data_IF_452397554902
#
_entry.id   IF_452397554902
#
_cell.length_a   1.000
_cell.length_b   1.000
_cell.length_c   1.000
_cell.angle_alpha   90.00
_cell.angle_beta   90.00
_cell.angle_gamma   90.00
#
_symmetry.space_group_name_H-M   'P 1'
#
loop_
_entity.id
_entity.type
_entity.pdbx_description
1 polymer ?
#
# COMPACT_ATOMS: atom_id res chain seq x y z
N UNK A 1 -2.24 -13.89 -19.20
CA UNK A 1 -2.51 -12.43 -18.80
C UNK A 1 -0.84 -12.84 -18.57
N UNK A 2 -0.16 -11.64 -19.23
CA UNK A 2 1.76 -11.40 -18.95
C UNK A 2 1.84 -11.69 -17.89
N UNK A 3 3.20 -11.94 -17.13
CA UNK A 3 3.62 -11.88 -15.74
C UNK A 3 4.19 -10.11 -15.79
N UNK A 4 4.39 -9.57 -16.72
CA UNK A 4 4.32 -7.71 -16.61
C UNK A 4 3.24 -6.93 -16.13
N UNK A 5 2.11 -7.80 -16.67
CA UNK A 5 0.67 -7.27 -16.53
C UNK A 5 0.10 -7.29 -14.88
N UNK A 6 0.49 -8.44 -14.48
CA UNK A 6 0.54 -9.16 -12.96
C UNK A 6 1.66 -8.39 -11.93
N UNK A 7 2.70 -7.76 -12.59
CA UNK A 7 3.60 -7.05 -11.39
C UNK A 7 2.89 -5.92 -11.44
N UNK A 8 2.97 -4.90 -12.71
CA UNK A 8 1.78 -4.02 -12.83
C UNK A 8 1.03 -3.62 -11.58
N UNK A 9 -0.07 -4.98 -12.08
CA UNK A 9 -1.43 -4.86 -10.84
C UNK A 9 -1.02 -4.95 -9.64
N UNK A 10 0.57 -5.80 -8.97
CA UNK A 10 0.69 -5.79 -7.84
C UNK A 10 1.05 -4.34 -7.06
N UNK A 11 1.88 -3.46 -8.00
CA UNK A 11 2.52 -2.64 -7.72
C UNK A 11 1.70 -1.53 -7.52
N UNK A 12 0.62 -1.55 -8.31
CA UNK A 12 -0.82 -0.76 -7.95
C UNK A 12 -1.28 -0.70 -6.86
N UNK A 13 -1.54 -1.91 -6.50
CA UNK A 13 -2.21 -2.49 -4.98
C UNK A 13 -0.99 -2.34 -3.80
N UNK A 14 0.08 -1.92 -3.89
CA UNK A 14 0.88 -1.98 -3.09
C UNK A 14 0.67 -0.17 -2.70
N UNK A 15 0.48 0.63 -3.46
CA UNK A 15 0.38 1.82 -3.68
C UNK A 15 -0.99 2.55 -3.09
N UNK A 16 -1.39 1.71 -3.72
CA UNK A 16 -2.62 1.83 -3.29
C UNK A 16 -3.21 1.56 -1.57
N UNK A 17 -2.64 0.46 -1.27
CA UNK A 17 -2.82 0.26 0.42
C UNK A 17 -2.20 1.18 1.30
N UNK A 18 -0.99 1.74 1.07
CA UNK A 18 0.00 2.91 1.41
C UNK A 18 -0.98 3.87 1.55
N UNK A 19 -2.01 4.30 0.51
CA UNK A 19 -3.07 5.50 0.05
C UNK A 19 -3.86 5.40 0.68
N UNK A 20 -4.15 4.45 1.79
CA UNK A 20 -5.68 4.02 2.25
C UNK A 20 -4.88 4.33 3.69
N UNK A 21 -3.99 3.59 4.05
CA UNK A 21 -3.70 3.45 5.14
C UNK A 21 -2.90 5.02 5.69
N UNK A 22 -2.57 5.78 4.35
CA UNK A 22 -2.11 7.07 4.78
C UNK A 22 -3.33 8.35 5.06
N UNK A 23 -4.20 8.11 4.44
CA UNK A 23 -5.77 8.92 4.67
C UNK A 23 -6.31 8.78 6.04
N UNK A 24 -6.42 7.18 6.24
CA UNK A 24 -7.06 7.20 7.81
C UNK A 24 -6.05 8.13 8.57
N UNK A 25 -4.92 7.55 8.66
CA UNK A 25 -3.58 8.29 9.49
C UNK A 25 -3.97 9.59 9.50
N UNK A 26 -4.03 10.52 8.25
CA UNK A 26 -3.73 11.68 7.98
C UNK A 26 -5.63 12.63 8.45
N UNK A 27 -6.51 11.96 8.25
CA UNK A 27 -7.61 12.50 8.69
C UNK A 27 -8.26 11.85 10.09
N UNK A 28 -7.22 11.53 10.69
CA UNK A 28 -7.46 11.04 12.25
C UNK A 28 -6.52 12.55 12.88
N UNK A 29 -5.24 12.27 12.36
CA UNK A 29 -4.57 13.33 12.75
C UNK A 29 -4.98 14.89 12.66
N UNK A 30 -5.65 15.01 11.64
CA UNK A 30 -6.51 16.34 11.32
C UNK A 30 -7.29 16.80 11.86
N UNK A 31 -8.31 15.77 12.25
CA UNK A 31 -9.59 15.85 13.60
C UNK A 31 -8.72 16.14 14.99
N UNK A 32 -7.78 15.52 15.08
CA UNK A 32 -6.86 16.09 16.74
C UNK A 32 -6.62 17.68 16.50
N UNK A 33 -6.24 18.08 15.51
CA UNK A 33 -5.24 19.00 15.43
C UNK A 33 -6.12 19.89 15.25
N UNK A 34 -6.98 20.13 14.46
CA UNK A 34 -8.75 21.06 14.41
C UNK A 34 -9.27 21.20 15.99
N UNK A 35 -9.17 19.77 16.52
CA UNK A 35 -9.62 19.62 18.35
C UNK A 35 -8.99 20.86 19.22
N UNK A 36 -7.49 20.32 19.11
CA UNK A 36 -6.84 20.97 19.91
C UNK A 36 -6.74 22.41 19.02
N UNK A 37 -6.38 23.18 18.28
CA UNK A 37 -7.06 24.65 17.75
C UNK A 37 -7.97 25.20 18.44
N UNK A 38 -9.15 24.44 18.18
CA UNK A 38 -10.62 25.18 18.38
C UNK A 38 -10.51 25.32 20.36
N UNK A 39 -9.83 24.34 20.86
CA UNK A 39 -9.69 24.47 22.40
C UNK A 39 -8.93 25.60 22.95
N UNK A 40 -7.62 25.41 21.96
CA UNK A 40 -6.48 26.63 22.60
C UNK A 40 -7.05 27.98 21.76
N UNK A 41 -7.84 28.42 20.71
CA UNK A 41 -7.58 29.49 20.12
C UNK A 41 -9.60 30.10 20.82
N UNK A 42 -10.53 29.15 20.53
CA UNK A 42 -11.83 29.49 20.40
C UNK A 42 -12.10 29.98 19.08
N UNK A 43 -11.24 29.67 18.03
CA UNK A 43 -11.53 30.21 17.03
C UNK A 43 -12.61 29.12 16.39
N UNK A 44 -14.22 29.87 16.08
CA UNK A 44 -15.00 28.59 15.25
C UNK A 44 -14.38 28.13 14.09
N UNK A 45 -13.78 28.86 12.98
CA UNK A 45 -13.59 28.27 12.02
C UNK A 45 -12.62 26.77 11.85
N UNK A 46 -11.93 26.55 13.23
CA UNK A 46 -11.48 25.31 13.10
C UNK A 46 -12.95 24.20 13.23
N UNK A 47 -13.41 24.60 14.42
CA UNK A 47 -14.47 23.74 14.84
C UNK A 47 -15.44 22.98 13.40
N UNK A 48 -15.80 24.29 12.62
CA UNK A 48 -16.10 24.08 11.34
C UNK A 48 -15.80 23.19 10.44
N UNK A 49 -14.18 23.15 10.45
CA UNK A 49 -13.17 22.50 9.71
C UNK A 49 -13.30 21.31 10.06
N UNK A 50 -12.96 20.88 11.98
CA UNK A 50 -13.20 19.56 11.79
C UNK A 50 -14.19 18.61 11.54
N UNK A 51 -16.02 19.79 11.28
CA UNK A 51 -17.13 19.04 11.37
C UNK A 51 -16.85 18.44 9.96
N UNK A 52 -16.77 19.52 8.66
CA UNK A 52 -16.36 19.38 7.75
C UNK A 52 -15.61 18.03 7.09
N UNK A 53 -14.16 17.84 8.46
CA UNK A 53 -13.41 16.69 7.92
C UNK A 53 -14.18 15.75 8.36
N UNK A 54 -14.86 15.41 10.03
CA UNK A 54 -15.90 14.03 10.22
C UNK A 54 -16.86 13.62 9.42
N UNK A 55 -17.38 14.57 8.52
CA UNK A 55 -18.06 14.19 7.30
C UNK A 55 -17.51 13.51 6.10
N UNK A 56 -16.96 14.43 5.60
CA UNK A 56 -16.40 13.94 4.46
C UNK A 56 -15.26 12.42 4.73
N UNK A 57 -14.49 12.35 5.54
CA UNK A 57 -14.46 10.95 6.27
C UNK A 57 -15.29 10.00 6.10
N UNK A 58 -16.53 9.82 6.37
CA UNK A 58 -18.01 9.00 6.78
C UNK A 58 -18.26 9.10 5.14
N UNK A 59 -18.18 9.71 4.33
CA UNK A 59 -18.55 9.48 2.83
C UNK A 59 -17.21 8.97 1.96
N UNK A 60 -16.20 8.59 2.30
CA UNK A 60 -15.19 8.07 1.93
C UNK A 60 -15.00 6.35 1.34
N UNK A 61 -15.29 6.43 0.34
CA UNK A 61 -15.66 4.27 0.34
C UNK A 61 -14.36 4.15 -0.47
N UNK A 62 -13.82 2.68 0.23
CA UNK A 62 -12.81 2.33 -0.74
C UNK A 62 -12.36 0.54 -0.67
N UNK A 63 -12.12 0.71 -2.37
CA UNK A 63 -12.33 -1.23 -2.66
C UNK A 63 -11.37 -1.91 -1.68
N UNK A 64 -11.41 -2.50 -0.87
CA UNK A 64 -10.80 -3.22 0.26
C UNK A 64 -11.01 -4.53 0.16
N UNK A 65 -10.13 -5.53 -0.05
CA UNK A 65 -10.62 -7.26 0.62
C UNK A 65 -11.79 -7.65 1.57
N UNK A 66 -11.97 -8.29 2.25
CA UNK A 66 -12.39 -8.25 3.51
C UNK A 66 -11.56 -8.56 4.71
N UNK A 67 -10.03 -8.68 4.97
CA UNK A 67 -9.48 -8.70 5.53
C UNK A 67 -8.98 -7.37 6.07
N UNK A 68 -8.38 -6.60 4.90
CA UNK A 68 -8.27 -4.78 5.07
C UNK A 68 -9.41 -3.95 5.46
N UNK A 69 -10.85 -4.28 4.76
CA UNK A 69 -11.81 -3.82 5.01
C UNK A 69 -12.25 -4.05 7.16
N UNK A 70 -11.93 -5.13 7.71
CA UNK A 70 -12.34 -5.32 9.10
C UNK A 70 -11.18 -4.30 9.83
N UNK A 71 -10.00 -3.98 9.17
CA UNK A 71 -8.86 -3.18 10.07
C UNK A 71 -9.31 -1.82 9.80
N UNK A 72 -9.70 -1.04 8.70
CA UNK A 72 -10.16 0.04 8.05
C UNK A 72 -11.17 -0.19 9.02
N UNK A 73 -12.46 -0.73 8.96
CA UNK A 73 -13.23 -0.56 9.90
C UNK A 73 -13.29 0.10 11.08
N UNK A 74 -12.41 -0.91 11.86
CA UNK A 74 -11.78 -0.53 13.04
C UNK A 74 -11.50 0.34 13.47
N UNK A 75 -9.72 0.99 12.61
CA UNK A 75 -9.32 1.99 12.86
C UNK A 75 -10.38 3.15 12.89
N UNK A 76 -10.98 3.15 11.57
CA UNK A 76 -12.32 4.43 11.90
C UNK A 76 -13.25 4.25 13.00
N UNK A 77 -13.88 3.03 13.04
CA UNK A 77 -15.16 3.42 14.08
C UNK A 77 -14.11 3.73 15.45
N UNK A 78 -12.74 3.12 15.72
CA UNK A 78 -11.91 3.66 17.35
C UNK A 78 -11.70 5.53 17.24
N UNK A 79 -11.69 5.52 15.43
CA UNK A 79 -11.05 6.94 15.66
C UNK A 79 -12.54 8.12 15.59
N UNK A 80 -13.19 7.48 15.05
CA UNK A 80 -14.85 8.24 15.53
C UNK A 80 -15.08 8.42 17.21
N UNK A 81 -14.86 7.49 17.84
CA UNK A 81 -15.41 7.22 19.44
C UNK A 81 -14.46 8.14 19.91
N UNK A 82 -13.11 8.19 19.48
CA UNK A 82 -11.62 9.37 19.69
C UNK A 82 -12.85 11.01 19.70
N UNK A 83 -13.23 10.93 18.48
CA UNK A 83 -13.96 12.15 18.19
C UNK A 83 -14.91 12.62 19.11
N UNK A 84 -15.91 11.35 19.66
CA UNK A 84 -16.99 11.78 19.99
C UNK A 84 -16.91 11.46 21.84
N UNK A 85 -16.03 10.79 22.53
CA UNK A 85 -16.00 10.98 23.64
C UNK A 85 -15.17 12.09 23.82
N UNK A 86 -14.43 12.37 23.64
CA UNK A 86 -12.87 13.24 24.28
C UNK A 86 -12.72 14.41 23.50
N UNK A 87 -12.64 14.35 21.53
CA UNK A 87 -12.39 15.91 21.31
C UNK A 87 -14.03 16.76 21.08
N UNK A 88 -15.14 16.30 20.92
CA UNK A 88 -16.40 17.11 20.81
C UNK A 88 -16.79 17.58 22.58
N UNK A 89 -16.43 16.69 23.42
CA UNK A 89 -16.66 17.04 24.58
C UNK A 89 -15.44 18.08 25.06
N UNK A 90 -14.49 17.95 24.90
CA UNK A 90 -13.50 19.24 24.89
C UNK A 90 -13.76 20.71 24.50
N UNK A 91 -14.48 20.76 23.53
CA UNK A 91 -15.22 21.90 23.16
C UNK A 91 -15.79 22.44 23.80
N UNK A 92 -16.69 21.90 24.33
CA UNK A 92 -17.81 22.38 25.65
C UNK A 92 -17.04 22.99 26.59
N UNK A 93 -16.19 22.28 27.23
CA UNK A 93 -15.04 22.81 28.50
C UNK A 93 -14.28 23.35 28.18
N UNK A 94 -13.42 23.65 26.59
CA UNK A 94 -12.59 24.34 26.40
C UNK A 94 -11.40 23.77 27.16
N UNK A 95 -11.56 22.40 27.47
CA UNK A 95 -10.33 21.66 27.94
C UNK A 95 -9.23 20.57 26.89
N UNK A 96 -8.12 22.32 26.96
CA UNK A 96 -7.00 21.30 25.89
C UNK A 96 -6.42 19.97 26.71
N UNK A 97 -6.35 19.85 28.27
CA UNK A 97 -5.57 18.61 29.29
C UNK A 97 -6.16 17.49 28.51
N UNK A 98 -7.41 17.25 28.08
CA UNK A 98 -8.29 16.48 27.39
C UNK A 98 -7.22 15.15 26.39
N UNK A 99 -6.73 16.22 25.69
CA UNK A 99 -5.99 15.66 24.93
C UNK A 99 -4.50 15.04 25.48
N UNK A 100 -3.93 15.40 26.27
CA UNK A 100 -2.85 14.52 27.26
C UNK A 100 -3.54 13.17 27.96
N UNK A 101 -4.53 12.97 28.11
CA UNK A 101 -5.03 12.00 29.31
C UNK A 101 -4.61 10.46 28.15
N UNK A 102 -4.77 10.00 29.56
CA UNK A 102 -4.07 8.62 29.46
C UNK A 102 -5.34 7.37 28.22
N UNK A 103 -6.43 7.93 28.70
CA UNK A 103 -7.51 7.47 27.49
C UNK A 103 -7.92 8.29 26.16
N UNK A 104 -7.00 9.00 26.14
CA UNK A 104 -6.64 9.95 24.81
C UNK A 104 -5.68 9.06 23.77
N UNK A 105 -4.45 9.11 24.78
CA UNK A 105 -3.09 8.24 24.43
C UNK A 105 -3.70 6.72 23.96
N UNK A 106 -4.75 6.55 24.58
CA UNK A 106 -5.04 4.53 24.49
C UNK A 106 -5.82 4.73 22.93
N UNK A 107 -6.86 5.53 23.04
CA UNK A 107 -7.17 5.90 21.88
C UNK A 107 -6.66 5.73 19.85
N UNK A 108 -5.65 6.83 20.74
CA UNK A 108 -4.80 7.36 19.68
C UNK A 108 -3.72 5.59 18.94
N UNK A 109 -3.30 4.71 20.32
CA UNK A 109 -2.43 3.92 19.92
C UNK A 109 -2.96 3.15 19.07
N UNK A 110 -4.78 2.84 19.74
CA UNK A 110 -5.20 1.38 19.28
C UNK A 110 -5.56 2.20 17.55
N UNK A 111 -6.04 3.34 16.95
CA UNK A 111 -6.08 3.64 16.09
C UNK A 111 -4.79 3.33 15.50
N UNK A 112 -3.41 3.50 15.49
CA UNK A 112 -2.52 3.17 14.82
C UNK A 112 -2.29 2.18 14.75
N UNK A 113 -2.62 1.18 15.19
CA UNK A 113 -2.19 -0.44 15.52
C UNK A 113 -3.09 -0.63 14.09
N UNK A 114 -4.43 -0.45 14.54
CA UNK A 114 -5.10 -0.50 13.00
C UNK A 114 -5.06 -0.43 11.27
N UNK A 115 -4.09 0.62 12.10
CA UNK A 115 -4.00 2.05 10.65
C UNK A 115 -2.37 0.92 9.95
N UNK A 116 -1.30 0.21 10.78
CA UNK A 116 -0.78 -0.69 10.62
C UNK A 116 -1.00 -2.03 10.16
N UNK A 117 -2.02 -2.64 11.26
CA UNK A 117 -2.75 -3.73 10.65
C UNK A 117 -3.21 -3.51 9.22
N UNK A 118 -3.59 -2.59 8.79
CA UNK A 118 -4.77 -2.31 7.25
C UNK A 118 -3.09 -2.66 6.49
N UNK A 119 -2.05 -1.53 6.37
CA UNK A 119 -1.54 -1.20 6.00
C UNK A 119 -0.94 -2.98 5.47
N UNK A 120 -0.29 -3.33 6.40
CA UNK A 120 0.43 -4.77 6.03
C UNK A 120 -0.74 -6.00 5.41
N UNK A 121 -1.74 -6.43 5.82
CA UNK A 121 -2.53 -6.68 5.31
C UNK A 121 -3.13 -6.64 3.56
N UNK A 122 -2.41 -5.19 3.28
CA UNK A 122 -2.68 -4.91 1.56
C UNK A 122 -1.13 -5.27 1.17
N UNK A 123 -0.23 -4.52 1.77
CA UNK A 123 1.10 -4.66 1.24
C UNK A 123 1.96 -5.97 1.57
N UNK A 124 1.76 -6.81 2.28
CA UNK A 124 2.19 -7.79 2.17
C UNK A 124 1.52 -8.76 1.39
N UNK A 125 0.78 -9.35 0.97
CA UNK A 125 -0.04 -9.51 -0.47
C UNK A 125 0.30 -9.06 -1.42
N UNK A 126 0.63 -7.66 -1.84
CA UNK A 126 0.97 -7.40 -2.71
C UNK A 126 2.83 -8.00 -3.44
N UNK A 127 3.52 -7.76 -2.50
CA UNK A 127 4.63 -7.93 -2.15
C UNK A 127 4.93 -9.12 -2.09
N UNK A 128 4.42 -10.15 -2.00
CA UNK A 128 4.68 -11.51 -1.80
C UNK A 128 3.90 -12.04 -3.98
N UNK A 129 2.87 -11.52 -4.06
CA UNK A 129 2.48 -11.65 -5.39
C UNK A 129 3.94 -11.06 -6.34
N UNK A 130 4.40 -10.03 -5.95
CA UNK A 130 5.24 -9.31 -6.68
C UNK A 130 6.53 -10.08 -6.68
N UNK A 131 6.87 -10.65 -5.34
CA UNK A 131 7.94 -11.55 -5.51
C UNK A 131 8.18 -12.74 -6.28
N UNK A 132 7.10 -13.62 -6.19
CA UNK A 132 6.35 -14.74 -6.97
C UNK A 132 6.58 -13.96 -8.40
N UNK A 133 5.93 -13.15 -8.97
CA UNK A 133 5.70 -12.74 -10.52
C UNK A 133 7.03 -12.30 -11.26
N UNK A 134 8.31 -11.60 -10.37
CA UNK A 134 9.28 -11.33 -10.47
C UNK A 134 10.38 -12.28 -10.60
N UNK A 135 10.25 -13.73 -9.94
CA UNK A 135 11.39 -14.34 -9.64
C UNK A 135 10.78 -15.44 -10.78
N UNK A 136 9.31 -15.64 -11.08
CA UNK A 136 8.85 -16.01 -12.65
C UNK A 136 9.34 -15.70 -13.75
N UNK A 137 9.12 -14.28 -14.18
CA UNK A 137 10.36 -13.66 -14.86
C UNK A 137 11.40 -13.69 -15.59
N UNK A 138 11.94 -13.87 -13.75
CA UNK A 138 13.99 -13.94 -13.97
C UNK A 138 13.91 -15.61 -14.75
N UNK A 139 13.46 -16.74 -14.46
CA UNK A 139 13.73 -18.24 -14.74
C UNK A 139 13.44 -17.76 -16.44
N UNK A 140 12.32 -17.36 -16.61
CA UNK A 140 11.83 -16.91 -18.11
C UNK A 140 12.89 -16.46 -19.09
N UNK A 141 13.59 -15.33 -18.66
CA UNK A 141 14.91 -15.06 -19.00
C UNK A 141 16.15 -15.63 -19.19
N UNK A 142 16.09 -16.48 -18.03
CA UNK A 142 17.11 -17.62 -18.09
C UNK A 142 17.16 -18.48 -19.25
N UNK A 143 15.51 -19.47 -19.53
CA UNK A 143 15.50 -19.57 -20.04
C UNK A 143 15.66 -20.00 -21.40
N UNK A 144 15.14 -18.52 -21.96
CA UNK A 144 15.32 -17.92 -23.41
C UNK A 144 17.06 -17.49 -23.02
N UNK A 145 17.94 -17.38 -22.40
CA UNK A 145 19.43 -17.10 -23.06
C UNK A 145 19.96 -18.36 -23.02
N UNK A 146 19.39 -19.49 -22.13
CA UNK A 146 19.94 -21.01 -22.49
C UNK A 146 19.52 -21.20 -24.32
N UNK A 147 18.40 -20.91 -24.68
CA UNK A 147 17.86 -21.31 -25.75
C UNK A 147 18.78 -20.82 -26.81
N UNK A 148 19.05 -20.16 -26.55
CA UNK A 148 19.59 -18.47 -27.58
C UNK A 148 21.06 -19.24 -27.76
N UNK A 149 21.44 -19.60 -26.65
CA UNK A 149 23.19 -20.26 -26.75
C UNK A 149 23.22 -21.07 -27.37
N UNK A 150 22.13 -22.03 -26.62
CA UNK A 150 21.71 -23.39 -27.90
C UNK A 150 21.92 -23.23 -29.35
N UNK A 151 21.14 -22.41 -29.79
CA UNK A 151 20.98 -22.04 -31.23
C UNK A 151 22.59 -21.78 -31.90
N UNK A 152 23.24 -21.17 -30.94
CA UNK A 152 23.95 -20.22 -31.28
C UNK A 152 25.27 -21.32 -32.04
N UNK A 153 25.70 -22.86 -30.97
CA UNK A 153 26.34 -23.59 -30.72
C UNK A 153 25.86 -24.01 -32.47
N UNK A 154 24.10 -25.15 -31.91
CA UNK A 154 24.50 -25.03 -33.16
C UNK A 154 24.52 -24.76 -34.26
N UNK A 155 23.87 -23.37 -34.96
CA UNK A 155 24.51 -22.80 -35.85
C UNK A 155 26.27 -22.67 -36.52
N UNK A 156 26.79 -22.91 -35.08
CA UNK A 156 28.43 -22.39 -35.38
C UNK A 156 28.84 -24.62 -35.96
N UNK A 157 28.30 -25.61 -35.25
CA UNK A 157 28.60 -26.80 -35.57
C UNK A 157 27.96 -27.32 -36.89
N UNK A 158 27.14 -26.74 -37.65
CA UNK A 158 26.76 -27.26 -38.86
C UNK A 158 27.29 -26.06 -39.73
N UNK A 159 28.08 -24.91 -39.38
CA UNK A 159 28.65 -24.39 -40.31
C UNK A 159 30.32 -24.79 -40.56
N UNK A 160 30.43 -25.40 -39.48
CA UNK A 160 31.95 -26.53 -39.31
C UNK A 160 31.73 -27.46 -40.08
N UNK A 161 30.67 -28.35 -40.40
CA UNK A 161 29.90 -29.18 -40.73
C UNK A 161 30.17 -29.04 -42.47
N UNK A 162 29.81 -28.63 -42.93
CA UNK A 162 29.53 -27.74 -44.18
C UNK A 162 30.86 -27.44 -44.88
N UNK A 163 31.90 -26.56 -43.89
CA UNK A 163 33.59 -26.00 -44.66
C UNK A 163 33.88 -27.68 -44.54
N UNK A 164 34.33 -28.56 -43.70
CA UNK A 164 34.71 -30.45 -43.48
C UNK A 164 34.17 -30.67 -44.87
N UNK A 165 32.77 -30.97 -45.79
CA UNK A 165 32.11 -30.86 -46.39
C UNK A 165 32.65 -30.50 -47.93
N UNK A 166 32.75 -29.10 -48.17
CA UNK A 166 33.35 -28.77 -49.16
C UNK A 166 34.81 -28.34 -49.29
N UNK A 167 35.80 -28.83 -48.13
CA UNK A 167 37.12 -29.06 -48.74
C UNK A 167 37.26 -30.42 -48.91
N UNK A 168 36.89 -31.29 -48.90
CA UNK A 168 36.41 -32.89 -49.10
C UNK A 168 36.41 -32.88 -50.51
N UNK A 169 35.77 -32.05 -50.42
CA UNK A 169 34.79 -31.86 -52.52
C UNK A 169 36.21 -31.68 -52.96
N UNK A 170 37.10 -30.47 -52.30
CA UNK A 170 37.91 -29.79 -53.50
C UNK A 170 39.10 -30.68 -53.89
N UNK A 171 39.49 -32.04 -52.80
CA UNK A 171 40.78 -32.64 -52.57
C UNK A 171 40.46 -33.71 -53.72
N UNK A 172 39.22 -34.04 -54.36
CA UNK A 172 39.16 -35.26 -54.97
C UNK A 172 38.74 -34.72 -56.78
#
# INVERSE_FOLDING_TARGET
MSALKEIEIAQNKLDEGKKIAYYLRSSTDSLTYYAIAYTSTKDSSFLDTFNKHLQRRKQKVFSLDQEAQVFYNKGLEISNQLAKNIEEPAFDSLNSTAFFSKEYLSYKANIYTNIEELRNSITDKAKNKLEIESNLLSIYIYLLCLTIMYLIVEVKNNNEKQIKKTVKRKKK
#
